data_IF_262194795614
#
_entry.id   IF_262194795614
#
_cell.length_a   1.000
_cell.length_b   1.000
_cell.length_c   1.000
_cell.angle_alpha   90.00
_cell.angle_beta   90.00
_cell.angle_gamma   90.00
#
_symmetry.space_group_name_H-M   'P 1'
#
loop_
_entity.id
_entity.type
_entity.pdbx_description
1 polymer ?
#
# COMPACT_ATOMS: atom_id res chain seq x y z
N UNK A 1 2.96 -7.90 20.15
CA UNK A 1 1.67 -7.67 19.70
C UNK A 1 2.18 -7.08 18.42
N UNK A 2 1.06 -7.61 17.66
CA UNK A 2 0.76 -7.07 16.18
C UNK A 2 0.07 -5.43 16.16
N UNK A 3 0.59 -4.38 15.85
CA UNK A 3 0.23 -3.67 15.61
C UNK A 3 -1.07 -3.49 14.85
N UNK A 4 -2.34 -2.67 15.43
CA UNK A 4 -3.63 -2.53 14.65
C UNK A 4 -3.65 -1.49 13.90
N UNK A 5 -2.65 -2.20 12.37
CA UNK A 5 -2.78 -1.43 11.24
C UNK A 5 -2.86 -2.39 9.72
N UNK A 6 -4.05 -1.12 9.33
CA UNK A 6 -3.75 -2.24 7.66
C UNK A 6 -3.31 -1.48 6.79
N UNK A 7 -2.36 -1.85 5.75
CA UNK A 7 -1.60 -1.49 4.95
C UNK A 7 -1.77 -1.67 3.29
N UNK A 8 -2.06 -0.33 2.70
CA UNK A 8 -2.28 -0.84 0.81
C UNK A 8 -1.50 0.22 0.57
N UNK A 9 -1.01 -0.05 -0.96
CA UNK A 9 -0.30 0.91 -1.53
C UNK A 9 -0.81 0.92 -2.80
N UNK A 10 -1.04 1.87 -3.19
CA UNK A 10 -1.40 3.09 -4.52
C UNK A 10 -0.76 3.88 -5.55
N UNK A 11 -0.01 2.84 -6.36
CA UNK A 11 0.70 3.94 -7.44
C UNK A 11 0.11 4.36 -8.61
N UNK A 12 0.86 5.41 -9.25
CA UNK A 12 0.25 5.69 -10.63
C UNK A 12 -0.44 6.85 -10.63
N UNK A 13 -1.06 7.70 -9.65
CA UNK A 13 -1.80 8.67 -9.88
C UNK A 13 -3.21 9.01 -9.78
N UNK A 14 -3.70 7.52 -10.63
CA UNK A 14 -4.97 7.37 -10.97
C UNK A 14 -5.89 7.61 -9.85
N UNK A 15 -6.97 7.81 -9.92
CA UNK A 15 -7.85 7.34 -8.91
C UNK A 15 -8.32 6.20 -8.08
N UNK A 16 -8.45 5.92 -6.90
CA UNK A 16 -9.09 4.82 -6.54
C UNK A 16 -10.00 4.06 -7.45
N UNK A 17 -10.34 2.61 -8.13
CA UNK A 17 -11.39 2.08 -8.57
C UNK A 17 -12.31 1.82 -7.96
N UNK A 18 -13.76 1.75 -8.10
CA UNK A 18 -14.30 1.17 -7.44
C UNK A 18 -14.28 -0.21 -6.08
N UNK A 19 -13.74 -0.84 -6.70
CA UNK A 19 -13.71 -2.09 -6.06
C UNK A 19 -12.83 -1.66 -4.71
N UNK A 20 -11.92 -0.98 -4.83
CA UNK A 20 -10.64 -0.77 -3.52
C UNK A 20 -11.82 0.12 -2.93
N UNK A 21 -12.25 0.79 -2.97
CA UNK A 21 -13.42 1.65 -2.14
C UNK A 21 -14.17 0.74 -1.09
N UNK A 22 -14.54 -0.33 -1.74
CA UNK A 22 -15.52 -1.41 -1.45
C UNK A 22 -14.49 -2.11 -0.49
N UNK A 23 -13.38 -2.58 -0.84
CA UNK A 23 -12.32 -3.58 -0.19
C UNK A 23 -12.35 -2.50 1.47
N UNK A 24 -12.08 -1.77 1.51
CA UNK A 24 -11.73 -0.26 2.72
C UNK A 24 -13.19 -0.51 3.09
N UNK A 25 -14.31 -0.69 2.94
CA UNK A 25 -15.57 -0.49 3.93
C UNK A 25 -15.54 -1.52 4.37
N UNK A 26 -14.94 -2.42 3.60
CA UNK A 26 -15.34 -4.28 4.61
C UNK A 26 -14.03 -4.11 5.41
N UNK A 27 -12.75 -3.06 5.42
CA UNK A 27 -12.34 -3.47 6.40
C UNK A 27 -12.39 -2.70 7.20
N UNK A 28 -12.98 -1.18 7.21
CA UNK A 28 -13.44 -1.27 8.29
C UNK A 28 -14.83 -1.81 9.04
N UNK A 29 -15.66 -2.25 8.43
CA UNK A 29 -16.42 -3.07 8.77
C UNK A 29 -16.28 -4.29 9.51
N UNK A 30 -14.89 -4.97 9.48
CA UNK A 30 -14.58 -6.37 10.26
C UNK A 30 -13.52 -5.95 11.17
N UNK A 31 -12.85 -5.36 10.58
CA UNK A 31 -11.55 -4.47 11.72
C UNK A 31 -11.79 -3.27 12.35
N UNK A 32 -12.91 -2.62 13.25
CA UNK A 32 -12.91 -0.87 13.16
C UNK A 32 -11.25 -0.42 14.37
N UNK A 33 -11.28 -1.18 14.70
CA UNK A 33 -10.35 -0.59 15.78
C UNK A 33 -8.64 -0.99 14.91
N UNK A 34 -8.98 -0.87 13.45
CA UNK A 34 -7.70 -1.11 12.99
C UNK A 34 -7.40 0.53 11.95
N UNK A 35 -6.33 1.02 11.97
CA UNK A 35 -6.05 1.71 11.58
C UNK A 35 -5.62 2.01 9.85
N UNK A 36 -6.30 2.01 8.83
CA UNK A 36 -6.06 2.02 7.34
C UNK A 36 -4.99 2.98 7.04
N UNK A 37 -3.92 2.81 6.46
CA UNK A 37 -2.76 3.36 6.01
C UNK A 37 -2.67 3.11 4.57
N UNK A 38 -2.74 4.61 3.86
CA UNK A 38 -2.44 4.38 2.06
C UNK A 38 -0.85 4.76 2.43
N UNK A 39 -0.60 3.99 1.04
CA UNK A 39 1.39 4.18 0.99
C UNK A 39 0.81 4.55 -0.68
N UNK A 40 1.66 6.13 -1.04
CA UNK A 40 1.71 6.28 -2.31
C UNK A 40 2.98 7.31 -2.84
N UNK A 41 2.79 8.17 -3.64
CA UNK A 41 4.17 8.77 -4.10
C UNK A 41 4.10 9.75 -3.09
N UNK A 42 3.14 10.16 -2.55
CA UNK A 42 3.32 11.26 -1.47
C UNK A 42 4.45 11.32 -0.24
N UNK A 43 3.97 9.98 0.39
CA UNK A 43 4.71 9.46 1.03
C UNK A 43 5.81 8.55 1.39
N UNK A 44 6.23 7.84 -0.18
CA UNK A 44 7.09 6.73 0.17
C UNK A 44 8.33 7.31 -0.66
N UNK A 45 9.90 6.92 -0.48
CA UNK A 45 10.75 7.42 -1.30
C UNK A 45 10.74 6.19 -2.48
N UNK A 46 10.46 7.27 -3.83
CA UNK A 46 10.53 6.75 -4.57
C UNK A 46 12.14 6.50 -5.67
N UNK A 47 13.10 7.31 -4.98
CA UNK A 47 14.79 7.13 -4.99
C UNK A 47 15.01 6.33 -4.20
N UNK A 48 14.94 5.25 -3.53
CA UNK A 48 15.25 4.79 -2.66
C UNK A 48 16.49 3.50 -3.09
N UNK A 49 16.20 3.21 -3.67
CA UNK A 49 16.82 2.46 -4.53
C UNK A 49 17.46 2.23 -5.81
N UNK A 50 17.71 1.48 -6.74
CA UNK A 50 17.81 1.34 -8.20
C UNK A 50 16.22 0.69 -8.57
N UNK A 51 16.70 -0.35 -7.87
CA UNK A 51 15.16 -1.28 -8.32
C UNK A 51 13.71 -0.47 -8.30
N UNK A 52 13.45 0.45 -7.03
CA UNK A 52 12.29 0.84 -7.09
C UNK A 52 12.44 2.35 -8.15
N UNK A 53 13.73 3.02 -8.44
CA UNK A 53 13.86 3.99 -9.48
C UNK A 53 13.47 2.98 -10.73
N UNK A 54 14.45 2.38 -11.43
CA UNK A 54 13.60 1.64 -12.50
C UNK A 54 12.26 1.51 -12.64
N UNK A 55 11.95 0.75 -11.59
CA UNK A 55 10.05 0.52 -11.65
C UNK A 55 9.06 1.31 -12.27
N UNK A 56 9.74 2.79 -11.26
CA UNK A 56 9.08 4.10 -11.63
C UNK A 56 9.49 4.15 -12.77
N UNK A 57 10.29 4.45 -13.35
CA UNK A 57 10.56 5.20 -15.12
C UNK A 57 9.95 4.25 -15.50
N UNK A 58 9.81 2.70 -15.66
CA UNK A 58 9.19 2.04 -16.38
C UNK A 58 7.86 1.74 -16.47
N UNK A 59 7.31 2.35 -15.30
CA UNK A 59 5.86 2.48 -14.88
C UNK A 59 5.49 1.37 -14.75
N UNK A 60 6.30 0.20 -13.77
CA UNK A 60 5.98 -0.75 -13.29
C UNK A 60 5.39 -0.68 -11.71
N UNK A 61 3.69 -0.39 -11.37
CA UNK A 61 3.74 0.09 -10.24
C UNK A 61 3.97 -1.40 -9.21
N UNK A 62 3.35 -2.39 -9.78
CA UNK A 62 3.38 -3.69 -9.41
C UNK A 62 4.73 -4.00 -8.10
N UNK A 63 5.51 -3.82 -9.12
CA UNK A 63 6.46 -3.91 -8.80
C UNK A 63 7.09 -2.89 -7.81
N UNK A 64 6.66 -2.01 -7.72
CA UNK A 64 7.05 -0.57 -7.02
C UNK A 64 5.96 -1.36 -5.11
N UNK A 65 4.87 -1.64 -5.79
CA UNK A 65 3.68 -1.57 -4.91
C UNK A 65 4.98 -3.06 -3.79
N UNK A 66 5.20 -3.78 -4.89
CA UNK A 66 5.85 -5.27 -3.93
C UNK A 66 7.21 -5.13 -2.76
N UNK A 67 7.74 -3.86 -3.61
CA UNK A 67 9.05 -3.20 -2.38
C UNK A 67 8.03 -2.77 -0.96
N UNK A 68 7.28 -1.54 -1.28
CA UNK A 68 6.74 -1.32 -0.17
C UNK A 68 6.01 -1.86 0.31
N UNK A 69 5.60 -2.85 0.14
CA UNK A 69 4.45 -4.10 0.83
C UNK A 69 5.15 -4.31 2.04
N UNK A 70 6.41 -5.15 1.67
CA UNK A 70 7.44 -5.81 2.37
C UNK A 70 7.91 -4.55 3.10
N UNK A 71 8.72 -3.31 2.94
CA UNK A 71 9.39 -2.05 4.03
C UNK A 71 8.33 -1.76 5.02
N UNK A 72 7.14 -1.40 4.45
CA UNK A 72 6.03 -0.65 5.29
C UNK A 72 5.53 -1.84 6.89
N UNK A 73 5.57 -2.79 6.39
CA UNK A 73 4.66 -4.36 7.50
C UNK A 73 6.42 -4.20 8.37
N UNK A 74 7.39 -4.05 7.56
CA UNK A 74 8.95 -4.14 8.30
C UNK A 74 8.70 -3.02 9.34
N UNK A 75 8.36 -1.86 9.28
CA UNK A 75 8.91 -1.06 9.52
C UNK A 75 7.68 -0.25 10.68
N UNK A 76 6.36 -0.90 10.25
CA UNK A 76 5.28 -0.40 11.04
C UNK A 76 4.65 -1.45 11.69
N UNK A 77 4.70 -2.80 11.25
CA UNK A 77 4.38 -3.83 11.97
C UNK A 77 2.55 -3.78 11.08
N UNK A 78 1.62 -4.30 11.43
CA UNK A 78 0.73 -4.58 11.28
C UNK A 78 0.51 -5.84 10.02
N UNK A 79 -0.88 -5.58 8.84
CA UNK A 79 -0.57 -6.77 7.96
C UNK A 79 -1.04 -5.71 6.84
N UNK A 80 -0.68 -6.32 5.41
CA UNK A 80 -0.98 -5.75 4.17
C UNK A 80 -1.78 -6.43 3.36
N UNK A 81 -3.03 -5.32 2.79
CA UNK A 81 -3.87 -6.27 2.09
C UNK A 81 -3.78 -5.15 0.44
N UNK A 82 -4.34 -6.27 -0.37
CA UNK A 82 -4.23 -5.72 -1.51
C UNK A 82 -5.59 -5.04 -2.03
N UNK A 83 -5.77 -3.88 -2.06
CA UNK A 83 -7.05 -3.60 -2.82
C UNK A 83 -8.04 -3.94 -3.96
N UNK A 84 -7.02 -4.75 -4.79
CA UNK A 84 -7.70 -4.77 -6.32
C UNK A 84 -7.99 -6.72 -6.20
N UNK A 85 -8.37 -7.32 -5.18
CA UNK A 85 -8.95 -8.52 -5.24
C UNK A 85 -10.26 -8.80 -4.75
#
# INVERSE_FOLDING_TARGET
MIPKKIHYCWFGGNPLPEIAHKCMESWEKFCPDYEIIRWDESNCDLQINDFVREAVEHKKWAFVSDYFRLKVVEEHGGIYLDIDV
#
